data_IF_472256573221
#
_entry.id   IF_472256573221
#
_cell.length_a   1.000
_cell.length_b   1.000
_cell.length_c   1.000
_cell.angle_alpha   90.00
_cell.angle_beta   90.00
_cell.angle_gamma   90.00
#
_symmetry.space_group_name_H-M   'P 1'
#
loop_
_entity.id
_entity.type
_entity.pdbx_description
1 polymer ?
#
# COMPACT_ATOMS: atom_id res chain seq x y z
N UNK A 1 -12.72 8.61 -7.85
CA UNK A 1 -12.40 8.52 -7.45
C UNK A 1 -11.61 6.98 -7.00
N UNK A 2 -11.02 6.86 -7.66
CA UNK A 2 -10.41 5.00 -7.51
C UNK A 2 -9.08 4.81 -6.52
N UNK A 3 -9.17 3.97 -5.51
CA UNK A 3 -8.40 3.65 -4.36
C UNK A 3 -7.73 2.26 -4.84
N UNK A 4 -6.97 1.78 -4.16
CA UNK A 4 -6.05 0.60 -4.28
C UNK A 4 -6.06 0.34 -3.06
N UNK A 5 -5.85 -0.27 -2.24
CA UNK A 5 -5.10 -0.99 -1.04
C UNK A 5 -4.41 -1.64 -1.03
N UNK A 6 -3.07 -1.90 -0.61
CA UNK A 6 -1.95 -2.56 -0.87
C UNK A 6 -1.71 -3.42 0.28
N UNK A 7 -2.36 -4.41 0.70
CA UNK A 7 -1.50 -5.13 2.15
C UNK A 7 -0.12 -6.47 1.62
N UNK A 8 0.86 -5.55 1.70
CA UNK A 8 2.46 -5.53 1.15
C UNK A 8 3.05 -6.82 1.37
N UNK A 9 2.36 -7.66 2.98
CA UNK A 9 2.95 -8.86 3.13
C UNK A 9 2.50 -9.63 3.21
N UNK A 10 3.53 -10.97 2.51
CA UNK A 10 3.31 -12.09 2.05
C UNK A 10 2.77 -13.22 3.20
N UNK A 11 3.08 -13.19 4.57
CA UNK A 11 2.63 -13.59 5.68
C UNK A 11 1.31 -13.73 5.55
N UNK A 12 0.87 -14.93 6.05
CA UNK A 12 -1.02 -15.24 6.79
C UNK A 12 -1.02 -15.07 7.78
N UNK A 13 -2.24 -14.21 8.05
CA UNK A 13 -2.46 -13.98 9.34
C UNK A 13 -1.51 -12.88 9.68
N UNK A 14 -1.21 -11.68 9.02
CA UNK A 14 0.04 -11.10 9.69
C UNK A 14 -0.55 -9.93 9.92
N UNK A 15 -0.52 -9.32 10.90
CA UNK A 15 -0.60 -7.58 11.13
C UNK A 15 -0.81 -6.78 10.21
N UNK A 16 0.27 -6.66 8.97
CA UNK A 16 -0.16 -6.25 7.94
C UNK A 16 -1.61 -6.38 7.29
N UNK A 17 -1.78 -6.94 7.21
CA UNK A 17 -3.42 -7.45 6.85
C UNK A 17 -4.82 -7.02 7.77
N UNK A 18 -4.61 -7.23 9.22
CA UNK A 18 -5.56 -6.40 9.66
C UNK A 18 -5.32 -5.21 9.23
N UNK A 19 -4.01 -4.49 9.42
CA UNK A 19 -4.42 -2.81 9.36
C UNK A 19 -5.26 -2.47 7.67
N UNK A 20 -4.12 -3.21 6.76
CA UNK A 20 -4.82 -2.85 5.32
C UNK A 20 -6.44 -3.31 5.22
N UNK A 21 -7.15 -3.95 5.53
CA UNK A 21 -8.05 -4.39 5.58
C UNK A 21 -9.34 -3.29 6.71
N UNK A 22 -8.01 -2.93 7.87
CA UNK A 22 -9.08 -1.52 8.61
C UNK A 22 -9.29 -0.60 7.67
N UNK A 23 -8.36 -0.29 6.99
CA UNK A 23 -8.29 0.73 5.96
C UNK A 23 -9.14 0.91 4.70
N UNK A 24 -9.11 -0.28 3.75
CA UNK A 24 -9.90 -0.68 2.84
C UNK A 24 -11.58 -0.75 3.37
N UNK A 25 -12.06 -1.05 4.98
CA UNK A 25 -13.30 -0.82 4.93
C UNK A 25 -13.19 0.83 5.26
N UNK A 26 -12.67 1.60 5.85
CA UNK A 26 -12.76 3.00 6.15
C UNK A 26 -12.67 3.54 4.82
N UNK A 27 -12.06 3.29 3.77
CA UNK A 27 -12.16 3.67 2.77
C UNK A 27 -13.20 3.76 1.91
N UNK A 28 -13.50 2.53 1.88
CA UNK A 28 -15.24 2.10 1.06
C UNK A 28 -16.25 2.88 1.94
N UNK A 29 -15.96 3.22 3.27
CA UNK A 29 -17.41 3.80 3.87
C UNK A 29 -17.15 5.55 3.05
N UNK A 30 -16.08 5.78 2.36
CA UNK A 30 -15.67 6.72 1.66
C UNK A 30 -16.54 7.42 0.29
N UNK A 31 -17.48 6.27 0.06
CA UNK A 31 -17.72 6.34 -1.75
C UNK A 31 -16.99 5.94 -2.19
N UNK A 32 -15.31 5.81 -2.19
CA UNK A 32 -14.97 5.20 -3.28
C UNK A 32 -14.52 4.43 -3.72
N UNK A 33 -14.41 3.92 -4.66
CA UNK A 33 -14.40 2.78 -5.53
C UNK A 33 -12.81 2.15 -5.05
N UNK A 34 -13.08 1.47 -4.37
CA UNK A 34 -11.46 0.86 -3.16
C UNK A 34 -11.44 -0.80 -3.73
N UNK A 35 -10.27 -1.30 -4.09
CA UNK A 35 -10.18 -2.49 -4.18
C UNK A 35 -8.83 -2.54 -3.55
N UNK A 36 -8.63 -4.31 -2.77
CA UNK A 36 -8.03 -4.59 -1.91
C UNK A 36 -7.23 -5.80 -2.71
N UNK A 37 -5.70 -5.41 -3.05
CA UNK A 37 -4.83 -6.32 -3.43
C UNK A 37 -3.93 -7.02 -2.33
N UNK A 38 -4.01 -8.40 -2.09
CA UNK A 38 -3.57 -9.12 -0.68
C UNK A 38 -2.46 -10.09 -0.83
N UNK A 39 -1.38 -9.47 -0.60
CA UNK A 39 0.11 -10.57 -1.18
C UNK A 39 0.32 -11.62 -0.41
N UNK A 40 -0.43 -11.81 0.87
CA UNK A 40 -0.41 -12.96 1.35
C UNK A 40 -1.80 -14.24 1.11
N UNK A 41 -2.29 -14.25 -0.31
CA UNK A 41 -2.90 -14.80 -0.73
C UNK A 41 -2.25 -15.73 -1.71
N UNK A 42 -0.95 -15.34 -2.01
CA UNK A 42 -0.12 -15.80 -2.79
C UNK A 42 -0.33 -16.17 -4.07
N UNK A 43 -1.39 -15.25 -4.65
CA UNK A 43 -1.52 -15.58 -5.89
C UNK A 43 -1.03 -14.29 -6.95
N UNK A 44 0.10 -13.84 -6.63
CA UNK A 44 0.82 -12.96 -7.40
C UNK A 44 2.04 -13.65 -7.52
N UNK A 45 2.58 -13.99 -8.84
CA UNK A 45 3.45 -14.93 -9.28
C UNK A 45 4.87 -13.75 -9.37
N UNK A 46 6.18 -14.84 -9.12
CA UNK A 46 7.10 -14.29 -9.51
C UNK A 46 7.48 -13.58 -10.62
N UNK A 47 7.99 -12.52 -10.98
CA UNK A 47 7.99 -11.63 -12.27
C UNK A 47 9.28 -12.41 -12.88
N UNK A 48 8.94 -12.80 -13.93
CA UNK A 48 10.37 -13.35 -15.33
C UNK A 48 10.63 -12.38 -15.95
N UNK A 49 9.81 -10.93 -16.59
CA UNK A 49 10.44 -10.60 -17.56
C UNK A 49 8.76 -9.72 -18.23
N UNK A 50 8.67 -8.88 -18.61
CA UNK A 50 7.75 -8.39 -19.47
C UNK A 50 6.98 -9.27 -20.88
N UNK A 51 7.94 -10.09 -21.23
CA UNK A 51 7.52 -11.09 -22.72
C UNK A 51 6.39 -11.90 -21.88
N UNK A 52 6.45 -12.52 -20.64
CA UNK A 52 5.99 -13.83 -19.94
C UNK A 52 5.04 -13.04 -19.76
N UNK A 53 3.99 -14.85 -19.90
CA UNK A 53 2.44 -14.78 -19.62
C UNK A 53 2.36 -15.36 -18.22
N UNK A 54 1.76 -14.16 -17.17
CA UNK A 54 1.15 -14.31 -16.25
C UNK A 54 -0.55 -14.88 -16.12
N UNK A 55 -0.98 -15.60 -14.59
CA UNK A 55 -1.70 -15.83 -14.46
C UNK A 55 -3.07 -14.61 -14.16
N UNK A 56 -4.35 -14.94 -14.43
CA UNK A 56 -5.54 -13.11 -14.25
C UNK A 56 -5.12 -12.79 -12.94
N UNK A 57 -4.84 -13.28 -11.54
CA UNK A 57 -4.52 -12.48 -10.65
C UNK A 57 -3.67 -11.36 -10.88
N UNK A 58 -2.43 -11.94 -11.02
CA UNK A 58 -1.09 -10.72 -11.38
C UNK A 58 -1.58 -9.68 -12.23
N UNK A 59 -2.44 -10.15 -13.65
CA UNK A 59 -2.52 -9.43 -14.51
C UNK A 59 -3.67 -7.97 -14.14
N UNK A 60 -4.80 -8.29 -13.28
CA UNK A 60 -6.01 -7.84 -12.53
C UNK A 60 -5.28 -6.80 -11.49
N UNK A 61 -4.43 -7.45 -10.89
CA UNK A 61 -3.52 -6.99 -9.56
C UNK A 61 -2.97 -5.14 -10.35
N UNK A 62 -2.44 -5.69 -11.35
CA UNK A 62 -1.50 -4.64 -11.99
C UNK A 62 -2.25 -3.48 -12.80
N UNK A 63 -3.25 -4.23 -12.97
CA UNK A 63 -4.08 -3.40 -13.85
C UNK A 63 -4.93 -2.44 -12.72
N UNK A 64 -5.75 -3.08 -11.57
CA UNK A 64 -6.61 -1.78 -10.63
C UNK A 64 -5.16 -1.29 -10.02
N UNK A 65 -4.04 -1.27 -9.70
CA UNK A 65 -3.09 -0.09 -9.77
C UNK A 65 -2.94 0.65 -10.42
N UNK A 66 -2.46 0.30 -11.95
CA UNK A 66 -2.59 1.51 -12.59
C UNK A 66 -3.83 2.07 -13.44
N UNK A 67 -5.01 1.85 -12.98
CA UNK A 67 -6.15 2.37 -13.56
C UNK A 67 -6.54 3.54 -11.91
N UNK A 68 -5.72 3.08 -10.60
CA UNK A 68 -6.26 3.79 -9.15
C UNK A 68 -5.52 5.25 -9.66
N UNK A 69 -6.30 6.20 -8.91
CA UNK A 69 -5.82 7.98 -8.87
C UNK A 69 -5.02 7.70 -7.15
N UNK A 70 -5.61 6.59 -6.42
CA UNK A 70 -4.80 6.91 -5.01
C UNK A 70 -4.24 5.45 -4.65
N UNK A 71 -2.92 5.17 -4.15
CA UNK A 71 -2.23 4.15 -3.32
C UNK A 71 -1.88 3.90 -1.77
N UNK A 72 -2.54 3.47 -1.41
CA UNK A 72 -2.83 3.09 0.37
C UNK A 72 -1.73 1.84 0.19
N UNK A 73 -0.57 1.73 0.62
CA UNK A 73 0.45 0.73 0.86
C UNK A 73 0.45 0.40 1.82
N UNK A 74 0.62 -0.56 2.80
CA UNK A 74 0.97 -1.33 3.67
C UNK A 74 2.05 -2.20 3.95
N UNK A 75 3.32 -2.05 4.05
CA UNK A 75 4.19 -2.81 4.61
C UNK A 75 4.97 -3.08 5.47
N UNK A 76 5.39 -4.41 5.99
CA UNK A 76 6.01 -4.55 6.79
C UNK A 76 7.91 -4.43 7.07
N UNK A 77 8.41 -4.56 7.90
CA UNK A 77 9.96 -4.47 7.95
C UNK A 77 10.05 -5.51 7.63
N UNK A 78 11.16 -6.23 6.65
CA UNK A 78 11.99 -7.66 6.54
C UNK A 78 13.23 -7.09 6.56
N UNK A 79 14.19 -7.50 7.26
CA UNK A 79 15.55 -7.63 6.88
C UNK A 79 15.64 -6.03 6.42
N UNK A 80 15.59 -4.80 7.08
CA UNK A 80 15.77 -3.44 7.20
C UNK A 80 15.18 -2.74 6.03
N UNK A 81 14.22 -4.02 5.01
CA UNK A 81 13.87 -3.28 3.88
C UNK A 81 12.49 -3.65 3.66
N UNK A 82 11.47 -2.99 2.68
CA UNK A 82 10.06 -3.35 2.65
C UNK A 82 10.04 -4.94 2.22
N UNK A 83 9.15 -5.50 1.68
CA UNK A 83 8.60 -6.83 1.35
C UNK A 83 8.89 -7.36 -0.13
N UNK A 84 9.26 -8.09 -0.38
CA UNK A 84 10.12 -8.62 -1.60
C UNK A 84 9.12 -9.07 -2.22
N UNK A 85 7.69 -9.15 -1.52
CA UNK A 85 6.45 -9.11 -2.56
C UNK A 85 5.54 -7.91 -2.95
N UNK A 86 6.32 -7.06 -2.62
CA UNK A 86 5.70 -5.84 -2.62
C UNK A 86 6.44 -5.60 -3.59
N UNK A 87 7.94 -5.67 -3.53
CA UNK A 87 8.90 -5.27 -4.57
C UNK A 87 8.39 -5.55 -5.76
N UNK A 88 8.32 -7.35 -5.97
CA UNK A 88 7.77 -8.14 -7.00
C UNK A 88 6.19 -7.24 -7.83
N UNK A 89 4.94 -7.17 -7.07
CA UNK A 89 4.80 -6.75 -7.37
C UNK A 89 4.69 -5.69 -8.32
N UNK A 90 5.46 -4.53 -7.68
CA UNK A 90 5.93 -3.02 -8.80
C UNK A 90 6.20 -3.91 -9.82
N UNK A 91 7.04 -5.17 -10.15
CA UNK A 91 7.72 -5.14 -11.68
C UNK A 91 6.90 -5.12 -12.05
N UNK A 92 5.66 -5.33 -12.28
CA UNK A 92 4.51 -5.43 -12.95
C UNK A 92 3.92 -4.11 -13.58
N UNK A 93 4.22 -2.73 -13.16
CA UNK A 93 3.71 -1.69 -12.84
C UNK A 93 4.28 -0.69 -14.61
N UNK A 94 3.23 -0.34 -15.07
CA UNK A 94 3.94 0.70 -15.82
C UNK A 94 4.41 2.14 -15.80
N UNK A 95 5.33 2.15 -15.34
CA UNK A 95 5.57 3.88 -14.92
C UNK A 95 4.65 5.14 -15.96
N UNK A 96 4.79 4.71 -17.32
CA UNK A 96 3.95 5.83 -17.92
C UNK A 96 2.44 5.67 -17.70
N UNK A 97 1.64 4.99 -17.13
CA UNK A 97 0.55 5.29 -16.60
C UNK A 97 0.34 5.84 -14.92
N UNK A 98 1.07 6.09 -14.29
CA UNK A 98 1.54 5.88 -12.79
C UNK A 98 1.60 7.66 -12.33
N UNK A 99 1.82 8.78 -13.81
CA UNK A 99 1.87 10.17 -13.17
C UNK A 99 0.83 10.71 -12.57
N UNK A 100 0.78 11.24 -11.44
CA UNK A 100 -0.03 12.06 -11.20
C UNK A 100 -1.10 11.62 -9.53
N UNK A 101 -0.48 10.11 -9.85
CA UNK A 101 -1.12 9.63 -8.73
C UNK A 101 -0.72 9.67 -7.48
N UNK A 102 -1.40 9.90 -6.36
CA UNK A 102 -0.92 10.19 -4.82
C UNK A 102 -0.93 8.69 -4.16
N UNK A 103 -0.16 8.61 -3.22
CA UNK A 103 0.11 7.21 -2.15
C UNK A 103 0.56 7.88 -0.96
N UNK A 104 -0.69 6.94 0.07
CA UNK A 104 -0.17 7.08 1.20
C UNK A 104 0.49 5.45 1.75
N UNK A 105 1.17 6.09 3.02
CA UNK A 105 2.04 4.59 3.53
C UNK A 105 1.66 4.16 5.23
N UNK A 106 1.87 2.68 5.07
CA UNK A 106 1.82 2.01 6.31
C UNK A 106 2.94 1.41 6.09
N UNK A 107 3.17 1.22 7.67
CA UNK A 107 4.89 0.95 7.99
C UNK A 107 4.75 -0.42 9.11
N UNK A 108 5.04 -1.46 9.05
CA UNK A 108 4.71 -2.28 10.47
C UNK A 108 6.30 -2.72 10.30
N UNK A 109 6.45 -2.69 11.80
CA UNK A 109 7.55 -3.13 12.60
C UNK A 109 7.74 -4.21 13.41
N UNK A 110 8.29 -5.03 13.78
CA UNK A 110 8.45 -5.58 15.07
C UNK A 110 9.04 -4.81 16.62
N UNK A 111 9.40 -3.60 16.00
CA UNK A 111 10.05 -2.75 17.14
C UNK A 111 10.28 -1.28 16.53
N UNK A 112 11.01 -0.34 17.52
CA UNK A 112 10.77 1.01 16.88
C UNK A 112 12.08 1.32 15.23
N UNK A 113 12.63 0.55 14.93
CA UNK A 113 13.69 1.02 14.25
C UNK A 113 13.24 0.49 12.65
N UNK A 114 14.32 1.01 12.00
CA UNK A 114 13.93 0.98 10.18
C UNK A 114 12.23 1.63 9.96
N UNK A 115 12.17 2.54 10.59
CA UNK A 115 10.55 2.94 10.27
C UNK A 115 11.10 3.82 8.68
N UNK A 116 12.27 5.05 8.88
CA UNK A 116 12.67 6.30 7.79
C UNK A 116 13.26 5.43 7.16
N UNK A 117 13.77 4.20 7.33
CA UNK A 117 14.81 4.23 5.67
C UNK A 117 13.84 3.08 4.98
N UNK A 118 12.65 2.76 5.84
CA UNK A 118 11.84 1.97 4.61
C UNK A 118 11.29 3.08 4.24
N UNK A 119 10.42 3.98 4.89
CA UNK A 119 9.62 4.95 4.08
C UNK A 119 10.90 5.50 2.83
N UNK A 120 11.54 5.74 3.29
CA UNK A 120 12.50 6.48 2.08
C UNK A 120 12.95 5.15 1.19
N UNK A 121 13.35 4.47 1.28
CA UNK A 121 13.26 3.62 0.34
C UNK A 121 11.50 3.42 -0.83
N UNK A 122 10.70 3.43 0.00
CA UNK A 122 8.91 2.76 -0.59
C UNK A 122 9.02 4.50 -1.47
N UNK A 123 9.58 5.46 -0.97
CA UNK A 123 9.46 6.90 -1.73
C UNK A 123 10.24 7.01 -2.36
N UNK A 124 11.18 6.83 -2.33
CA UNK A 124 12.12 6.54 -4.02
C UNK A 124 11.55 5.38 -5.11
N UNK A 125 11.11 4.17 -4.58
CA UNK A 125 10.31 3.46 -5.53
C UNK A 125 9.16 4.34 -6.38
N UNK A 126 8.31 5.15 -5.42
CA UNK A 126 7.41 5.55 -6.17
C UNK A 126 7.17 7.00 -6.56
N UNK A 127 8.75 7.35 -6.55
CA UNK A 127 9.55 8.33 -7.29
C UNK A 127 9.54 7.92 -9.03
N UNK A 128 9.98 6.73 -9.02
CA UNK A 128 10.31 6.22 -10.16
C UNK A 128 9.01 5.80 -10.91
N UNK A 129 7.88 5.91 -10.56
CA UNK A 129 6.53 5.95 -10.96
C UNK A 129 5.85 7.37 -11.05
N UNK A 130 6.67 8.12 -10.74
CA UNK A 130 5.87 9.17 -10.92
C UNK A 130 4.51 9.87 -9.57
N UNK A 131 4.43 9.02 -8.79
CA UNK A 131 3.61 9.31 -8.20
C UNK A 131 4.13 10.21 -6.39
N UNK A 132 3.13 11.20 -6.19
CA UNK A 132 3.29 11.91 -4.93
C UNK A 132 2.64 11.01 -3.61
N UNK A 133 3.66 11.36 -2.89
CA UNK A 133 4.02 10.62 -1.83
C UNK A 133 2.90 11.44 -0.36
N UNK A 134 2.40 11.30 0.03
CA UNK A 134 1.86 11.74 1.35
C UNK A 134 3.19 11.36 1.99
N UNK A 135 3.51 12.81 2.86
CA UNK A 135 4.52 12.49 3.47
C UNK A 135 4.43 12.07 5.14
N UNK A 136 3.14 12.44 4.91
CA UNK A 136 3.14 11.60 6.61
C UNK A 136 2.65 10.12 6.42
N UNK A 137 3.61 9.27 6.94
CA UNK A 137 3.45 7.85 6.88
C UNK A 137 3.07 7.67 8.13
N UNK A 138 1.88 6.35 8.24
CA UNK A 138 1.78 6.10 9.63
C UNK A 138 2.69 4.67 9.98
N UNK A 139 3.79 4.57 11.10
CA UNK A 139 4.32 3.82 11.96
C UNK A 139 3.69 2.97 13.52
N UNK A 140 3.58 1.90 12.71
CA UNK A 140 2.96 0.58 13.86
C UNK A 140 3.91 -0.51 13.78
N UNK A 141 3.83 -0.38 15.41
CA UNK A 141 4.51 -1.74 16.02
C UNK A 141 3.75 -2.92 15.79
N UNK A 142 4.68 -4.25 16.40
CA UNK A 142 3.16 -5.56 16.30
C UNK A 142 2.68 -5.32 17.56
N UNK A 143 3.25 -4.45 18.73
CA UNK A 143 2.28 -4.22 19.51
C UNK A 143 0.62 -3.33 19.54
N UNK A 144 0.83 -2.90 18.64
CA UNK A 144 -0.11 -1.72 18.44
C UNK A 144 -1.31 -2.19 18.14
N UNK A 145 -0.84 -4.14 18.07
CA UNK A 145 -2.05 -5.05 17.27
C UNK A 145 -2.23 -5.87 18.38
N UNK A 146 -3.45 -5.89 18.93
CA UNK A 146 -3.55 -7.59 20.05
C UNK A 146 -4.63 -7.93 19.60
N UNK A 147 -4.56 -9.24 19.44
CA UNK A 147 -6.32 -10.15 19.31
C UNK A 147 -7.16 -9.51 17.62
N UNK A 148 -6.07 -9.08 17.09
CA UNK A 148 -6.40 -8.74 15.69
C UNK A 148 -7.32 -7.15 15.36
N UNK A 149 -6.71 -6.98 17.01
CA UNK A 149 -7.21 -5.28 16.89
C UNK A 149 -6.62 -4.45 16.88
N UNK A 150 -6.68 -3.39 16.42
CA UNK A 150 -5.68 -2.15 16.30
C UNK A 150 -6.75 -1.16 17.57
N UNK A 151 -5.40 -0.56 18.14
CA UNK A 151 -5.83 0.48 18.96
C UNK A 151 -6.18 1.32 18.54
N UNK A 152 -7.50 2.63 19.49
CA UNK A 152 -8.23 3.04 19.02
C UNK A 152 -7.45 4.76 18.59
N UNK A 153 -5.94 4.90 18.88
CA UNK A 153 -5.34 6.40 18.92
C UNK A 153 -4.54 5.71 17.64
N UNK A 154 -4.25 4.34 17.21
CA UNK A 154 -3.49 3.55 15.65
C UNK A 154 -4.63 4.34 14.82
N UNK A 155 -5.84 4.01 14.89
CA UNK A 155 -7.06 3.42 14.39
C UNK A 155 -7.21 5.11 13.76
N UNK A 156 -7.06 6.22 14.48
CA UNK A 156 -7.28 7.74 14.46
C UNK A 156 -6.29 7.93 13.38
N UNK A 157 -4.75 8.29 13.29
CA UNK A 157 -3.87 8.15 12.92
C UNK A 157 -4.16 7.76 11.30
N UNK A 158 -4.59 6.12 11.69
CA UNK A 158 -4.88 5.50 10.55
C UNK A 158 -6.16 6.02 9.81
N UNK A 159 -7.14 6.56 9.80
CA UNK A 159 -8.13 7.20 9.36
C UNK A 159 -7.52 8.65 8.96
N UNK A 160 -6.60 9.48 9.74
CA UNK A 160 -6.59 10.47 9.42
C UNK A 160 -5.23 10.71 7.82
N UNK A 161 -4.43 9.51 7.94
CA UNK A 161 -3.66 9.16 6.59
C UNK A 161 -4.40 9.13 5.87
N UNK A 162 -5.64 8.40 5.56
CA UNK A 162 -6.50 7.91 4.43
C UNK A 162 -7.02 9.25 3.98
N UNK A 163 -7.44 9.80 5.15
CA UNK A 163 -8.10 11.13 4.71
C UNK A 163 -7.24 12.24 3.85
N UNK A 164 -6.21 12.93 4.36
CA UNK A 164 -4.97 13.49 4.00
C UNK A 164 -4.84 13.13 2.48
N UNK A 165 -4.79 11.83 2.34
CA UNK A 165 -4.63 11.25 1.27
C UNK A 165 -5.44 11.59 -0.18
N UNK A 166 -6.71 10.82 0.30
CA UNK A 166 -7.46 11.75 -0.42
C UNK A 166 -7.90 13.04 -0.92
N UNK A 167 -7.88 13.94 0.18
CA UNK A 167 -7.59 15.25 -0.71
C UNK A 167 -6.61 15.60 -0.66
N UNK A 168 -5.74 15.38 -1.31
CA UNK A 168 -4.21 15.51 -1.68
C UNK A 168 -4.71 15.21 -3.23
N UNK A 169 -5.12 13.91 -3.34
CA UNK A 169 -5.65 13.54 -4.64
C UNK A 169 -6.69 14.32 -5.80
N UNK A 170 -7.97 14.35 -4.72
CA UNK A 170 -8.76 15.20 -4.87
C UNK A 170 -8.17 16.82 -5.44
N UNK A 171 -7.68 17.32 -4.76
CA UNK A 171 -6.77 18.99 -5.09
C UNK A 171 -6.27 19.06 -6.20
N UNK A 172 -5.36 17.84 -6.69
CA UNK A 172 -4.42 17.66 -8.02
C UNK A 172 -5.67 17.33 -8.88
N UNK A 173 -6.52 17.04 -9.16
CA UNK A 173 -7.18 16.30 -10.07
C UNK A 173 -8.82 17.31 -10.02
N UNK A 174 -8.33 18.60 -9.44
CA UNK A 174 -8.72 19.72 -10.19
C UNK A 174 -9.42 21.07 -10.52
N UNK A 175 -7.92 20.79 -11.21
CA UNK A 175 -7.09 21.15 -12.28
C UNK A 175 -7.38 20.51 -13.56
#
# INVERSE_FOLDING_TARGET
>A
MKVVIISGSPRKNGNTQVIMKYIFEYTKSKNADTKLINLSEGQIECYRGPEEEYNEHTKSASKDIMDADVWLIGSPIYNSFFSSALKNLFEYINYKKTEGKVAGMVILAAGNIGFIDVQTLITQLLSYFRVITNPKAVFLTTESISENTISNDDKKRLRDLVDETLKMAFKLHQD
#
